data_IF_487742630372
#
_entry.id   IF_487742630372
#
_cell.length_a   1.000
_cell.length_b   1.000
_cell.length_c   1.000
_cell.angle_alpha   90.00
_cell.angle_beta   90.00
_cell.angle_gamma   90.00
#
_symmetry.space_group_name_H-M   'P 1'
#
loop_
_entity.id
_entity.type
_entity.pdbx_description
1 polymer ?
#
# COMPACT_ATOMS: atom_id res chain seq x y z
N UNK A 1 -36.01 -12.33 22.26
CA UNK A 1 -34.78 -12.85 22.19
C UNK A 1 -34.97 -14.04 21.40
N UNK A 2 -34.04 -14.65 20.67
CA UNK A 2 -34.81 -16.06 19.63
C UNK A 2 -33.90 -16.70 20.81
N UNK A 3 -34.11 -18.21 21.31
CA UNK A 3 -33.79 -19.07 22.69
C UNK A 3 -34.20 -20.13 21.58
N UNK A 4 -33.28 -20.92 22.15
CA UNK A 4 -33.13 -22.80 22.17
C UNK A 4 -34.23 -23.52 21.58
N UNK A 5 -35.62 -22.65 22.15
CA UNK A 5 -36.76 -23.56 22.20
C UNK A 5 -37.01 -22.93 20.68
N UNK A 6 -36.91 -21.85 20.27
CA UNK A 6 -37.22 -21.27 18.85
C UNK A 6 -36.67 -22.03 18.06
N UNK A 7 -35.26 -21.87 18.18
CA UNK A 7 -34.41 -22.98 17.11
C UNK A 7 -34.85 -24.56 17.13
N UNK A 8 -35.29 -24.98 17.84
CA UNK A 8 -35.64 -26.48 17.79
C UNK A 8 -36.80 -26.45 17.48
N UNK A 9 -38.07 -25.42 17.41
CA UNK A 9 -39.61 -25.12 16.74
C UNK A 9 -39.23 -25.41 15.23
N UNK A 10 -38.33 -23.87 15.15
CA UNK A 10 -37.70 -23.80 12.77
C UNK A 10 -37.45 -25.00 12.60
N UNK A 11 -36.64 -25.89 13.46
CA UNK A 11 -36.33 -27.58 12.98
C UNK A 11 -37.10 -27.89 12.52
N UNK A 12 -38.08 -28.41 13.44
CA UNK A 12 -39.35 -29.18 13.35
C UNK A 12 -40.41 -29.13 12.11
N UNK A 13 -40.33 -27.41 11.62
CA UNK A 13 -41.40 -26.49 10.98
C UNK A 13 -40.38 -26.81 9.79
N UNK A 14 -39.47 -27.09 9.07
CA UNK A 14 -39.06 -27.13 8.19
C UNK A 14 -38.07 -25.95 8.10
N UNK A 15 -38.11 -24.69 8.57
CA UNK A 15 -37.67 -23.62 8.22
C UNK A 15 -36.24 -23.11 8.43
N UNK A 16 -35.47 -24.01 8.75
CA UNK A 16 -34.10 -24.43 9.06
C UNK A 16 -33.43 -25.59 9.41
N UNK A 17 -32.30 -25.83 8.86
CA UNK A 17 -31.38 -26.96 9.03
C UNK A 17 -31.15 -27.75 10.63
N UNK A 18 -31.06 -29.21 10.81
CA UNK A 18 -30.07 -28.95 11.76
C UNK A 18 -28.62 -28.69 11.78
N UNK A 19 -28.12 -27.94 10.85
CA UNK A 19 -26.52 -27.44 10.66
C UNK A 19 -26.94 -26.06 11.11
N UNK A 20 -27.96 -25.24 10.47
CA UNK A 20 -27.97 -24.12 10.54
C UNK A 20 -28.55 -23.90 12.15
N UNK A 21 -29.23 -24.27 12.86
CA UNK A 21 -29.50 -24.21 13.95
C UNK A 21 -28.48 -24.61 14.76
N UNK A 22 -27.64 -24.82 14.90
CA UNK A 22 -26.65 -24.98 15.38
C UNK A 22 -25.51 -24.36 15.34
N UNK A 23 -25.35 -23.83 14.39
CA UNK A 23 -24.57 -22.72 14.12
C UNK A 23 -25.15 -21.41 14.56
N UNK A 24 -26.42 -21.12 14.55
CA UNK A 24 -26.94 -19.97 15.31
C UNK A 24 -27.19 -20.05 16.94
N UNK A 25 -27.07 -21.30 17.44
CA UNK A 25 -26.71 -21.76 18.50
C UNK A 25 -25.29 -21.35 18.87
N UNK A 26 -23.99 -21.13 18.62
CA UNK A 26 -22.93 -21.21 18.81
C UNK A 26 -22.71 -19.76 18.18
N UNK A 27 -23.43 -19.26 17.61
CA UNK A 27 -23.09 -17.74 17.53
C UNK A 27 -24.13 -17.08 18.44
N UNK A 28 -25.00 -17.49 19.16
CA UNK A 28 -25.62 -16.69 20.04
C UNK A 28 -24.86 -16.99 20.93
N UNK A 29 -24.29 -18.07 21.59
CA UNK A 29 -23.22 -18.52 22.76
C UNK A 29 -22.13 -17.49 22.89
N UNK A 30 -21.21 -17.08 21.48
CA UNK A 30 -20.38 -16.44 21.19
C UNK A 30 -20.60 -14.98 21.37
N UNK A 31 -21.84 -14.38 21.59
CA UNK A 31 -22.54 -13.03 21.68
C UNK A 31 -22.97 -12.58 23.06
N UNK A 32 -23.42 -13.99 23.77
CA UNK A 32 -24.42 -13.68 24.82
C UNK A 32 -23.59 -13.79 26.13
N UNK A 33 -21.93 -13.54 25.87
CA UNK A 33 -21.55 -12.90 27.22
C UNK A 33 -22.26 -11.57 28.23
N UNK A 34 -22.07 -11.48 28.79
CA UNK A 34 -22.48 -10.25 29.59
C UNK A 34 -20.96 -8.75 29.09
N UNK A 35 -21.18 -8.08 28.41
CA UNK A 35 -20.85 -7.27 28.03
C UNK A 35 -20.09 -6.10 29.30
N UNK A 36 -19.75 -6.91 30.02
CA UNK A 36 -18.88 -5.88 31.10
C UNK A 36 -17.66 -5.14 30.80
N UNK A 37 -17.94 -4.21 30.49
CA UNK A 37 -17.06 -3.04 30.11
C UNK A 37 -16.00 -3.24 30.49
N UNK A 38 -15.10 -3.95 29.64
CA UNK A 38 -13.44 -4.19 29.41
C UNK A 38 -13.28 -3.66 28.09
N UNK A 39 -12.87 -2.31 28.02
CA UNK A 39 -11.98 -1.91 27.29
C UNK A 39 -11.15 -2.69 26.30
N UNK A 40 -11.97 -3.65 25.80
CA UNK A 40 -11.28 -4.80 24.72
C UNK A 40 -10.72 -3.58 23.68
N UNK A 41 -9.24 -2.92 23.49
CA UNK A 41 -9.13 -2.23 22.06
C UNK A 41 -9.73 -3.16 21.36
N UNK A 42 -10.73 -2.26 20.49
CA UNK A 42 -11.26 -2.54 19.38
C UNK A 42 -9.90 -2.30 18.36
N UNK A 43 -9.99 -3.52 17.94
CA UNK A 43 -8.03 -3.38 16.97
C UNK A 43 -9.08 -3.20 15.72
N UNK A 44 -9.13 -2.07 15.49
CA UNK A 44 -9.73 -0.75 14.37
C UNK A 44 -8.95 -1.13 12.67
N UNK A 45 -7.74 -1.99 13.26
CA UNK A 45 -7.26 -2.32 11.91
C UNK A 45 -6.79 -3.79 11.50
N UNK A 46 -8.65 -4.51 11.39
CA UNK A 46 -8.91 -6.01 11.26
C UNK A 46 -8.47 -6.65 9.48
N UNK A 47 -7.26 -6.14 9.07
CA UNK A 47 -6.98 -6.52 7.57
C UNK A 47 -6.91 -7.84 7.40
N UNK A 48 -8.12 -8.02 7.06
CA UNK A 48 -8.43 -9.52 6.78
C UNK A 48 -7.51 -10.10 5.14
N UNK A 49 -5.95 -9.92 5.27
CA UNK A 49 -5.69 -10.08 4.11
C UNK A 49 -4.94 -11.50 3.84
N UNK A 50 -5.38 -12.39 4.66
CA UNK A 50 -5.08 -13.51 4.57
C UNK A 50 -6.57 -14.54 4.86
N UNK A 51 -7.38 -14.76 4.42
CA UNK A 51 -8.46 -15.72 4.48
C UNK A 51 -8.12 -17.10 4.80
N UNK A 52 -7.16 -17.53 4.07
CA UNK A 52 -6.41 -18.96 5.18
C UNK A 52 -5.29 -19.09 3.98
N UNK A 53 -4.80 -20.50 4.85
CA UNK A 53 -3.85 -21.19 3.70
C UNK A 53 -3.72 -21.11 2.10
N UNK A 54 -4.77 -21.27 1.92
CA UNK A 54 -5.37 -21.55 0.35
C UNK A 54 -5.03 -20.28 -0.51
N UNK A 55 -5.03 -19.01 0.52
CA UNK A 55 -4.51 -17.36 -0.20
C UNK A 55 -3.07 -17.59 -0.87
N UNK A 56 -2.26 -18.36 0.35
CA UNK A 56 -0.88 -18.23 0.02
C UNK A 56 -0.10 -19.39 -0.83
N UNK A 57 -1.06 -20.25 -0.75
CA UNK A 57 -0.72 -21.49 -1.89
C UNK A 57 -1.24 -20.96 -3.30
N UNK A 58 -2.10 -20.18 -3.72
CA UNK A 58 -2.46 -19.51 -5.03
C UNK A 58 -1.31 -18.67 -5.30
N UNK A 59 -1.43 -17.75 -4.29
CA UNK A 59 -0.35 -16.36 -4.87
C UNK A 59 0.96 -17.16 -4.76
N UNK A 60 1.57 -18.17 -4.35
CA UNK A 60 2.45 -18.78 -4.67
C UNK A 60 2.63 -19.64 -6.13
N UNK A 61 1.40 -20.16 -6.16
CA UNK A 61 1.34 -20.65 -8.04
C UNK A 61 1.31 -19.19 -9.05
N UNK A 62 0.56 -18.03 -8.57
CA UNK A 62 -0.10 -17.13 -9.42
C UNK A 62 1.76 -16.73 -9.40
N UNK A 63 3.07 -16.36 -8.69
CA UNK A 63 4.16 -16.07 -8.86
C UNK A 63 5.00 -17.24 -9.65
N UNK A 64 5.13 -18.59 -9.78
CA UNK A 64 5.21 -19.70 -10.51
C UNK A 64 5.16 -19.62 -11.59
N UNK A 65 3.40 -19.38 -11.96
CA UNK A 65 2.68 -19.54 -13.60
C UNK A 65 3.09 -18.29 -14.43
N UNK A 66 2.76 -16.83 -13.51
CA UNK A 66 2.87 -15.36 -14.03
C UNK A 66 4.08 -15.17 -14.53
N UNK A 67 5.54 -15.83 -13.56
CA UNK A 67 7.12 -15.51 -13.63
C UNK A 67 7.12 -16.30 -15.03
N UNK A 68 7.15 -17.81 -15.25
CA UNK A 68 7.27 -18.08 -16.22
C UNK A 68 6.89 -17.99 -17.33
N UNK A 69 5.52 -17.71 -17.70
CA UNK A 69 4.88 -16.97 -18.72
C UNK A 69 5.49 -15.49 -19.10
N UNK A 70 6.29 -15.13 -17.86
CA UNK A 70 6.94 -13.44 -18.10
C UNK A 70 8.19 -13.63 -19.13
N UNK A 71 8.68 -15.09 -18.21
CA UNK A 71 10.24 -15.46 -18.87
C UNK A 71 10.10 -15.66 -20.14
N UNK A 72 8.99 -17.26 -20.73
CA UNK A 72 8.88 -16.74 -22.14
C UNK A 72 8.03 -16.24 -22.97
N UNK A 73 7.05 -15.31 -22.28
CA UNK A 73 6.82 -13.99 -23.25
C UNK A 73 7.57 -13.22 -23.50
N UNK A 74 8.79 -12.45 -22.88
CA UNK A 74 9.58 -11.69 -22.88
C UNK A 74 10.58 -12.21 -24.08
N UNK A 75 11.28 -13.93 -23.32
CA UNK A 75 12.14 -14.53 -24.50
C UNK A 75 11.75 -14.31 -25.84
N UNK A 76 10.63 -14.75 -26.24
CA UNK A 76 9.79 -15.47 -27.57
C UNK A 76 9.11 -14.30 -28.15
N UNK A 77 8.12 -13.49 -27.42
CA UNK A 77 7.96 -12.35 -28.36
C UNK A 77 8.30 -10.82 -28.00
N UNK A 78 9.31 -10.73 -27.15
CA UNK A 78 10.09 -9.49 -27.37
C UNK A 78 9.51 -8.84 -25.78
N UNK A 79 10.20 -7.77 -25.44
CA UNK A 79 9.08 -7.17 -24.33
C UNK A 79 7.91 -6.79 -24.46
N UNK A 80 7.37 -6.14 -25.26
CA UNK A 80 6.40 -5.38 -25.48
C UNK A 80 5.41 -6.49 -25.47
N UNK A 81 4.90 -7.56 -26.31
CA UNK A 81 4.50 -8.61 -26.39
C UNK A 81 4.63 -9.11 -25.25
N UNK A 82 5.20 -9.44 -24.69
CA UNK A 82 5.43 -10.27 -23.64
C UNK A 82 4.76 -9.84 -22.18
N UNK A 83 5.52 -8.43 -22.01
CA UNK A 83 4.32 -7.66 -21.12
C UNK A 83 2.49 -7.61 -21.53
N UNK A 84 2.71 -7.06 -22.48
CA UNK A 84 1.00 -7.19 -23.05
C UNK A 84 0.07 -8.68 -22.91
N UNK A 85 1.08 -9.36 -22.73
CA UNK A 85 0.94 -11.21 -22.25
C UNK A 85 0.71 -11.21 -20.76
N UNK A 86 1.58 -10.98 -20.64
CA UNK A 86 1.76 -11.34 -18.46
C UNK A 86 0.23 -10.10 -17.86
N UNK A 87 -0.50 -9.00 -18.69
CA UNK A 87 -1.25 -7.80 -18.43
C UNK A 87 -2.97 -8.61 -18.72
N UNK A 88 -2.69 -8.96 -19.94
CA UNK A 88 -3.64 -10.18 -20.21
C UNK A 88 -4.03 -11.52 -18.86
N UNK A 89 -3.45 -11.96 -19.30
CA UNK A 89 -3.22 -13.38 -18.25
C UNK A 89 -3.46 -12.66 -16.97
N UNK A 90 -3.23 -11.82 -16.37
CA UNK A 90 -3.78 -10.95 -15.12
C UNK A 90 -4.88 -10.77 -14.98
N UNK A 91 -5.28 -9.91 -15.67
CA UNK A 91 -7.01 -9.70 -15.59
C UNK A 91 -7.83 -11.07 -15.82
N UNK A 92 -7.26 -11.64 -17.07
CA UNK A 92 -7.86 -13.05 -16.86
C UNK A 92 -8.23 -13.84 -14.97
N UNK A 93 -6.89 -14.11 -14.70
CA UNK A 93 -6.54 -14.86 -13.29
C UNK A 93 -7.17 -13.87 -12.28
N UNK A 94 -7.32 -12.26 -12.36
CA UNK A 94 -8.34 -11.79 -11.83
C UNK A 94 -9.64 -12.04 -11.87
N UNK A 95 -9.97 -12.29 -13.36
CA UNK A 95 -11.68 -12.51 -13.06
C UNK A 95 -12.29 -13.98 -11.85
N UNK A 96 -11.14 -14.83 -12.12
CA UNK A 96 -11.20 -15.96 -11.86
C UNK A 96 -11.28 -16.11 -10.10
N UNK A 97 -9.98 -15.26 -9.53
CA UNK A 97 -9.38 -15.11 -8.04
C UNK A 97 -9.99 -13.74 -7.44
N UNK A 98 -9.95 -12.87 -8.43
CA UNK A 98 -10.75 -11.76 -7.66
C UNK A 98 -12.34 -12.20 -7.47
N UNK A 99 -12.93 -11.92 -8.84
CA UNK A 99 -14.44 -11.80 -9.07
C UNK A 99 -14.97 -13.12 -8.31
N UNK A 100 -15.03 -14.25 -8.94
CA UNK A 100 -15.28 -15.25 -8.56
C UNK A 100 -15.03 -16.23 -6.93
N UNK A 101 -13.93 -16.20 -6.91
CA UNK A 101 -13.27 -17.10 -5.51
C UNK A 101 -13.18 -15.37 -4.29
N UNK A 102 -13.59 -14.25 -4.49
CA UNK A 102 -13.09 -13.17 -3.52
C UNK A 102 -11.94 -13.69 -2.92
N UNK A 103 -10.92 -13.78 -3.50
CA UNK A 103 -9.40 -13.77 -2.42
C UNK A 103 -8.83 -12.63 -2.35
N UNK A 104 -8.41 -12.04 -1.07
CA UNK A 104 -7.56 -11.05 -0.99
C UNK A 104 -6.28 -11.01 -1.59
N UNK A 105 -5.44 -11.80 -0.93
CA UNK A 105 -4.01 -12.02 -1.19
C UNK A 105 -3.64 -11.91 -2.42
N UNK A 106 -4.28 -13.09 -3.53
CA UNK A 106 -4.15 -13.25 -4.65
C UNK A 106 -4.56 -11.65 -5.64
N UNK A 107 -5.73 -11.27 -5.58
CA UNK A 107 -6.28 -10.28 -6.16
C UNK A 107 -5.22 -9.25 -5.92
N UNK A 108 -4.51 -8.90 -4.81
CA UNK A 108 -3.23 -8.04 -4.60
C UNK A 108 -2.21 -8.03 -5.41
N UNK A 109 -1.62 -9.50 -5.37
CA UNK A 109 -0.87 -9.63 -6.60
C UNK A 109 -1.06 -9.31 -7.59
N UNK A 110 -2.50 -9.86 -8.25
CA UNK A 110 -2.46 -9.76 -9.44
C UNK A 110 -2.75 -8.22 -9.93
N UNK A 111 -3.48 -7.17 -9.39
CA UNK A 111 -3.17 -5.76 -9.54
C UNK A 111 -1.86 -5.22 -9.85
N UNK A 112 -1.22 -5.98 -8.72
CA UNK A 112 0.30 -5.10 -8.96
C UNK A 112 1.01 -5.37 -10.04
N UNK A 113 1.07 -6.65 -10.75
CA UNK A 113 1.47 -7.41 -11.77
C UNK A 113 0.86 -6.45 -13.42
N UNK A 114 -0.45 -6.86 -13.51
CA UNK A 114 -1.51 -5.99 -14.48
C UNK A 114 -1.12 -4.38 -14.31
N UNK A 115 -0.75 -3.81 -13.48
CA UNK A 115 -0.49 -2.43 -13.28
C UNK A 115 0.50 -2.33 -13.54
N UNK A 116 2.02 -3.20 -13.79
CA UNK A 116 3.47 -3.43 -13.68
C UNK A 116 3.13 -3.88 -15.05
N UNK A 117 2.75 -4.75 -15.39
CA UNK A 117 2.98 -5.15 -17.11
C UNK A 117 2.29 -4.43 -17.91
N UNK A 118 1.01 -3.30 -17.89
CA UNK A 118 0.35 -2.36 -18.55
C UNK A 118 1.34 -1.39 -19.04
N UNK A 119 2.14 -0.81 -18.03
CA UNK A 119 2.96 0.16 -17.75
C UNK A 119 4.28 -0.50 -18.88
N UNK A 120 4.89 -1.23 -18.44
CA UNK A 120 6.00 -2.14 -19.16
C UNK A 120 5.47 -2.60 -20.81
N UNK A 121 3.98 -3.25 -20.84
CA UNK A 121 3.95 -3.19 -22.32
C UNK A 121 3.96 -2.26 -23.14
N UNK A 122 3.54 -1.37 -22.61
CA UNK A 122 2.93 0.39 -23.57
C UNK A 122 4.31 0.85 -23.52
N UNK A 123 5.24 0.86 -22.29
CA UNK A 123 6.19 1.78 -22.61
C UNK A 123 7.32 1.21 -23.31
N UNK A 124 7.38 -0.30 -23.65
CA UNK A 124 8.25 -0.71 -24.39
C UNK A 124 7.87 -0.58 -26.00
N UNK A 125 6.53 -0.65 -26.37
CA UNK A 125 5.83 -0.95 -27.43
C UNK A 125 6.24 0.78 -28.34
N UNK A 126 6.27 1.90 -27.22
CA UNK A 126 6.70 3.21 -27.42
C UNK A 126 8.50 3.50 -28.12
N UNK A 127 9.18 2.67 -27.09
CA UNK A 127 10.44 2.67 -27.00
C UNK A 127 11.27 2.88 -28.14
N UNK A 128 10.56 1.69 -29.29
CA UNK A 128 11.08 1.47 -30.03
C UNK A 128 11.98 0.74 -30.24
N UNK A 129 11.73 -0.74 -29.27
CA UNK A 129 12.94 -2.15 -29.46
C UNK A 129 14.25 -1.99 -29.28
N UNK A 130 14.72 -0.91 -29.04
CA UNK A 130 16.22 -0.59 -28.98
C UNK A 130 16.54 -0.14 -27.28
N UNK A 131 17.34 -1.14 -26.44
CA UNK A 131 17.60 -1.02 -25.52
C UNK A 131 17.65 -1.33 -23.61
N UNK A 132 16.31 -1.51 -23.51
CA UNK A 132 16.07 -2.33 -22.00
C UNK A 132 16.31 -3.49 -22.15
N UNK A 133 17.12 -4.07 -21.09
CA UNK A 133 17.12 -5.55 -20.81
C UNK A 133 16.08 -6.45 -20.77
N UNK A 134 15.63 -7.64 -20.87
CA UNK A 134 14.74 -8.71 -20.14
C UNK A 134 14.77 -8.39 -18.52
N UNK A 135 14.80 -7.79 -17.97
CA UNK A 135 14.27 -7.84 -16.84
C UNK A 135 13.14 -6.52 -16.89
N UNK A 136 12.43 -7.07 -15.69
CA UNK A 136 11.04 -6.11 -15.19
C UNK A 136 11.64 -4.50 -15.21
N UNK A 137 10.77 -3.41 -16.16
CA UNK A 137 11.27 -2.43 -16.09
C UNK A 137 10.86 -1.75 -14.65
N UNK A 138 12.03 -1.68 -14.15
CA UNK A 138 11.11 -0.53 -13.13
C UNK A 138 10.73 0.81 -13.50
N UNK A 139 10.07 1.65 -13.08
CA UNK A 139 9.56 2.48 -12.97
C UNK A 139 10.85 3.80 -13.24
N UNK A 140 11.72 3.52 -12.57
CA UNK A 140 13.15 3.75 -12.23
C UNK A 140 13.86 3.39 -13.80
N UNK A 141 13.62 2.53 -14.00
CA UNK A 141 14.63 1.88 -15.56
C UNK A 141 14.06 2.89 -16.52
N UNK A 142 12.51 3.32 -16.64
CA UNK A 142 12.04 3.48 -17.60
C UNK A 142 12.18 5.34 -17.55
N UNK A 143 12.21 6.07 -16.23
CA UNK A 143 12.91 6.90 -16.22
C UNK A 143 14.63 7.33 -16.32
N UNK A 144 14.71 6.25 -16.32
CA UNK A 144 16.76 6.80 -16.04
C UNK A 144 17.18 6.45 -17.21
N UNK A 145 16.99 5.51 -18.40
CA UNK A 145 17.67 6.09 -19.85
C UNK A 145 17.31 7.46 -20.66
N UNK A 146 17.86 8.05 -20.73
CA UNK A 146 17.88 9.37 -21.49
C UNK A 146 17.27 9.35 -22.83
N UNK A 147 18.20 8.37 -23.53
CA UNK A 147 17.96 7.99 -24.42
C UNK A 147 16.09 7.69 -25.31
N UNK A 148 15.55 7.22 -24.49
CA UNK A 148 14.16 6.68 -24.54
C UNK A 148 13.45 7.61 -24.81
N UNK A 149 13.33 8.93 -23.80
CA UNK A 149 12.65 10.31 -24.27
C UNK A 149 11.05 10.30 -23.50
N UNK A 150 10.67 11.00 -23.37
CA UNK A 150 9.45 11.16 -22.22
C UNK A 150 8.05 10.13 -22.50
N UNK A 151 8.02 10.01 -24.54
CA UNK A 151 6.87 9.51 -24.73
C UNK A 151 6.49 7.77 -24.32
N UNK A 152 7.65 7.23 -23.75
CA UNK A 152 7.43 5.92 -23.23
C UNK A 152 6.70 6.04 -21.91
N UNK A 153 7.46 7.04 -21.56
CA UNK A 153 6.42 7.20 -19.77
C UNK A 153 5.20 7.67 -19.90
N UNK A 154 4.87 8.29 -21.17
CA UNK A 154 3.48 9.44 -20.72
C UNK A 154 2.94 8.10 -21.33
N UNK A 155 2.76 7.24 -22.51
CA UNK A 155 1.95 6.28 -22.97
C UNK A 155 2.00 5.12 -22.15
N UNK A 156 2.95 4.73 -21.54
CA UNK A 156 2.92 3.98 -20.48
C UNK A 156 1.90 4.26 -19.34
N UNK A 157 2.04 5.47 -18.77
CA UNK A 157 1.26 6.07 -17.62
C UNK A 157 -0.13 5.73 -18.10
N UNK A 158 -0.55 6.31 -19.23
CA UNK A 158 -1.89 6.83 -19.75
C UNK A 158 -2.59 5.70 -19.94
N UNK A 159 -1.65 4.77 -20.30
CA UNK A 159 -2.75 3.11 -20.86
C UNK A 159 -2.84 2.69 -19.11
N UNK A 160 -1.96 2.66 -18.43
CA UNK A 160 -1.98 2.14 -17.06
C UNK A 160 -3.08 2.58 -16.22
N UNK A 161 -3.29 4.50 -16.14
CA UNK A 161 -4.26 4.99 -15.48
C UNK A 161 -5.42 4.25 -16.29
N UNK A 162 -6.02 4.34 -17.44
CA UNK A 162 -6.61 3.91 -18.31
C UNK A 162 -7.42 2.78 -18.14
N UNK A 163 -6.47 1.41 -17.85
CA UNK A 163 -6.83 0.30 -17.67
C UNK A 163 -6.53 -0.03 -16.00
N UNK A 164 -6.54 0.30 -15.51
CA UNK A 164 -6.80 0.16 -13.82
C UNK A 164 -7.78 1.02 -13.58
N UNK A 165 -8.25 1.89 -14.07
CA UNK A 165 -9.36 2.51 -13.81
C UNK A 165 -10.50 1.19 -14.38
N UNK A 166 -10.42 0.68 -15.06
CA UNK A 166 -11.15 -0.37 -15.75
C UNK A 166 -11.20 -1.09 -15.13
N UNK A 167 -9.76 -1.68 -14.25
CA UNK A 167 -9.87 -2.65 -13.41
C UNK A 167 -10.67 -2.68 -11.88
N UNK A 168 -11.05 -0.92 -11.27
CA UNK A 168 -11.22 -1.01 -10.45
C UNK A 168 -12.67 -1.00 -10.60
N UNK A 169 -13.38 -0.62 -11.94
CA UNK A 169 -15.18 -0.59 -12.19
C UNK A 169 -14.99 -2.21 -12.13
N UNK A 170 -14.31 -2.91 -12.80
CA UNK A 170 -14.94 -3.90 -12.66
C UNK A 170 -14.63 -5.15 -11.89
N UNK A 171 -13.01 -4.78 -10.98
CA UNK A 171 -12.68 -5.67 -9.61
C UNK A 171 -13.41 -5.22 -8.24
N UNK A 172 -13.77 -3.75 -8.17
CA UNK A 172 -13.12 -3.38 -7.29
C UNK A 172 -12.23 -3.89 -6.01
N UNK A 173 -11.13 -3.34 -6.49
CA UNK A 173 -9.65 -3.96 -5.22
C UNK A 173 -9.55 -1.95 -4.61
N UNK A 174 -9.01 -1.86 -3.28
CA UNK A 174 -8.93 -0.57 -2.92
C UNK A 174 -7.74 -0.23 -3.52
N UNK A 175 -6.33 -1.33 -3.49
CA UNK A 175 -5.84 -0.72 -4.32
C UNK A 175 -5.28 -0.23 -5.30
N UNK A 176 -5.70 -0.15 -6.23
CA UNK A 176 -6.43 -0.03 -7.93
C UNK A 176 -6.44 0.96 -7.81
N UNK A 177 -6.57 2.18 -6.27
CA UNK A 177 -6.68 3.51 -6.47
C UNK A 177 -5.31 4.48 -6.32
N UNK A 178 -4.28 3.34 -5.38
CA UNK A 178 -3.13 4.06 -5.28
C UNK A 178 -2.12 3.61 -6.96
N UNK A 179 -2.63 2.30 -7.21
CA UNK A 179 -2.11 2.55 -8.91
C UNK A 179 -2.64 3.29 -9.50
N UNK A 180 -3.56 3.74 -9.85
CA UNK A 180 -4.09 4.86 -10.31
C UNK A 180 -3.66 6.39 -9.73
N UNK A 181 -3.14 6.74 -8.73
CA UNK A 181 -2.52 7.80 -8.29
C UNK A 181 -1.13 7.55 -8.74
N UNK A 182 -0.43 6.55 -8.62
CA UNK A 182 1.13 6.31 -9.18
C UNK A 182 0.80 6.66 -10.73
N UNK A 183 0.27 6.12 -11.60
CA UNK A 183 -0.05 6.40 -12.77
C UNK A 183 -0.08 7.90 -13.29
N UNK A 184 -0.97 8.42 -12.73
CA UNK A 184 -1.56 10.07 -12.75
C UNK A 184 -0.07 10.98 -12.31
N UNK A 185 0.57 10.69 -11.06
CA UNK A 185 1.97 10.72 -11.60
C UNK A 185 2.73 10.79 -11.86
N UNK A 186 3.05 9.90 -12.56
CA UNK A 186 3.84 9.09 -13.76
C UNK A 186 3.40 10.16 -15.11
N UNK A 187 2.33 10.23 -15.40
CA UNK A 187 2.21 10.93 -16.90
C UNK A 187 2.47 12.36 -16.42
N UNK A 188 1.95 13.11 -15.27
CA UNK A 188 2.20 14.49 -15.07
C UNK A 188 3.68 14.51 -15.01
N UNK A 189 4.49 13.71 -14.58
CA UNK A 189 6.21 13.90 -14.63
C UNK A 189 6.38 13.75 -16.03
N UNK A 190 5.96 12.76 -16.67
CA UNK A 190 6.36 12.57 -18.07
C UNK A 190 6.04 14.02 -18.90
N UNK A 191 5.01 14.17 -18.93
CA UNK A 191 4.44 15.54 -19.74
C UNK A 191 4.98 16.96 -19.04
N UNK A 192 5.64 17.29 -17.89
CA UNK A 192 6.06 17.83 -17.64
C UNK A 192 7.92 17.92 -18.02
N UNK A 193 8.66 16.49 -17.85
CA UNK A 193 9.48 16.23 -18.70
C UNK A 193 9.69 16.74 -20.32
N UNK A 194 8.30 15.92 -20.52
CA UNK A 194 8.10 16.64 -22.36
C UNK A 194 8.54 17.97 -22.95
N UNK A 195 7.83 18.84 -21.58
CA UNK A 195 7.37 20.28 -21.70
C UNK A 195 8.58 20.93 -21.95
N UNK A 196 9.39 20.52 -20.37
CA UNK A 196 10.40 21.18 -19.91
C UNK A 196 11.69 20.75 -19.42
N UNK A 197 12.17 19.84 -20.16
CA UNK A 197 13.56 19.01 -19.46
C UNK A 197 14.39 18.93 -18.43
N UNK A 198 14.68 20.34 -18.97
CA UNK A 198 15.86 20.86 -17.75
C UNK A 198 15.43 20.91 -16.77
N UNK A 199 14.45 22.05 -16.45
CA UNK A 199 13.86 22.39 -15.10
C UNK A 199 13.25 21.18 -13.99
N UNK A 200 12.51 19.88 -15.33
CA UNK A 200 11.47 19.03 -14.42
C UNK A 200 13.09 18.15 -14.06
N UNK A 201 14.03 17.80 -14.77
CA UNK A 201 15.33 16.85 -14.27
C UNK A 201 15.89 17.84 -12.44
N UNK A 202 16.18 19.20 -13.13
CA UNK A 202 15.99 20.23 -11.75
C UNK A 202 15.57 20.21 -10.60
N UNK A 203 14.09 20.19 -10.98
CA UNK A 203 12.90 20.03 -9.69
C UNK A 203 12.71 18.50 -9.73
N UNK A 204 12.80 17.74 -9.93
CA UNK A 204 12.53 16.26 -9.88
C UNK A 204 12.43 15.78 -8.64
N UNK A 205 13.57 16.34 -7.15
CA UNK A 205 12.76 16.06 -6.00
C UNK A 205 11.52 16.58 -5.81
N UNK A 206 11.68 17.93 -5.71
CA UNK A 206 10.38 18.74 -5.31
C UNK A 206 9.11 18.20 -5.97
N UNK A 207 9.33 18.10 -7.44
CA UNK A 207 7.83 17.36 -7.76
C UNK A 207 7.53 16.08 -7.57
N UNK A 208 8.37 15.67 -6.66
CA UNK A 208 8.10 14.26 -6.32
C UNK A 208 7.29 14.50 -4.74
N UNK A 209 8.31 15.53 -4.01
CA UNK A 209 7.81 15.85 -2.89
C UNK A 209 6.06 15.62 -2.83
N UNK A 210 6.18 17.29 -3.72
CA UNK A 210 4.65 17.82 -4.06
C UNK A 210 3.46 16.96 -4.83
N UNK A 211 3.81 15.65 -5.43
CA UNK A 211 3.32 14.82 -5.82
C UNK A 211 2.85 14.16 -4.57
N UNK A 212 3.52 13.42 -3.73
CA UNK A 212 3.79 12.55 -2.22
C UNK A 212 2.54 13.27 -1.64
N UNK A 213 2.62 14.80 -1.13
CA UNK A 213 1.87 15.92 -0.72
C UNK A 213 0.64 15.77 -1.18
N UNK A 214 0.08 16.26 -2.32
CA UNK A 214 -0.73 15.62 -2.83
C UNK A 214 -1.38 14.37 -2.52
N UNK A 215 -0.89 12.92 -2.65
CA UNK A 215 -1.70 11.34 -2.29
C UNK A 215 -1.62 11.46 -1.00
N UNK A 216 -1.07 12.03 -0.66
CA UNK A 216 -1.19 12.39 1.22
C UNK A 216 -2.23 12.90 1.66
N UNK A 217 -2.69 14.43 0.76
CA UNK A 217 -4.12 14.61 1.21
C UNK A 217 -4.91 14.07 0.57
N UNK A 218 -4.75 13.53 -0.32
CA UNK A 218 -5.96 12.54 -1.38
C UNK A 218 -6.42 11.73 -0.05
N UNK A 219 -4.81 10.67 0.74
CA UNK A 219 -5.30 9.64 1.37
C UNK A 219 -6.18 10.23 3.22
N UNK A 220 -6.02 11.29 3.06
CA UNK A 220 -6.11 11.96 4.72
C UNK A 220 -7.73 12.01 4.22
N UNK A 221 -7.99 12.69 3.51
CA UNK A 221 -9.66 12.72 2.73
C UNK A 221 -10.52 11.55 2.65
N UNK A 222 -9.92 10.52 2.40
CA UNK A 222 -10.47 8.88 2.47
C UNK A 222 -10.92 8.85 3.81
N UNK A 223 -9.81 9.10 4.59
CA UNK A 223 -9.82 8.74 6.28
C UNK A 223 -10.59 9.36 7.01
N UNK A 224 -10.44 10.73 7.14
CA UNK A 224 -11.58 11.79 7.19
C UNK A 224 -13.07 11.69 7.07
N UNK A 225 -13.16 11.05 6.11
CA UNK A 225 -14.60 10.62 5.44
C UNK A 225 -15.46 9.10 5.75
N UNK A 226 -14.56 8.27 6.53
CA UNK A 226 -14.83 7.36 7.21
C UNK A 226 -14.26 7.25 8.67
N UNK A 227 -15.03 8.11 9.89
CA UNK A 227 -14.51 8.04 11.22
C UNK A 227 -14.32 6.56 11.51
N UNK A 228 -15.70 5.95 11.35
CA UNK A 228 -15.79 4.66 12.00
C UNK A 228 -15.25 3.58 11.36
N UNK A 229 -14.23 3.93 10.74
CA UNK A 229 -13.24 2.86 9.95
C UNK A 229 -13.94 1.80 9.43
N UNK A 230 -15.38 1.85 8.63
CA UNK A 230 -16.30 0.85 8.92
C UNK A 230 -16.21 0.27 7.42
N UNK A 231 -16.11 1.23 6.64
CA UNK A 231 -16.07 1.09 4.75
C UNK A 231 -14.77 0.93 3.88
N UNK A 232 -15.17 0.52 2.61
CA UNK A 232 -13.79 0.41 1.85
C UNK A 232 -13.06 1.29 1.67
N UNK A 233 -13.46 2.63 1.98
CA UNK A 233 -12.76 4.21 1.89
C UNK A 233 -11.76 3.92 2.72
N UNK A 234 -11.44 3.09 4.26
CA UNK A 234 -10.20 3.27 4.92
C UNK A 234 -9.31 2.33 4.32
N UNK A 235 -9.82 1.01 3.68
CA UNK A 235 -9.05 0.02 2.86
C UNK A 235 -7.73 1.23 1.34
N UNK A 236 -8.74 2.00 1.10
CA UNK A 236 -8.37 2.78 0.11
C UNK A 236 -7.36 4.22 0.52
N UNK A 237 -7.76 4.75 1.58
CA UNK A 237 -6.23 5.38 2.21
C UNK A 237 -5.55 5.05 2.63
N UNK A 238 -5.12 3.26 2.84
CA UNK A 238 -4.30 2.63 3.96
C UNK A 238 -3.33 2.63 2.36
N UNK A 239 -3.76 1.93 1.04
CA UNK A 239 -3.16 2.18 -0.05
C UNK A 239 -2.45 3.46 -0.45
N UNK A 240 -3.08 4.44 -0.32
CA UNK A 240 -2.71 5.88 -0.82
C UNK A 240 -1.56 6.52 0.22
N UNK A 241 -1.64 6.36 1.61
CA UNK A 241 -0.65 6.60 2.33
C UNK A 241 0.60 5.74 2.00
N UNK A 242 0.53 4.85 1.76
CA UNK A 242 1.36 3.49 1.54
C UNK A 242 2.46 3.73 0.50
N UNK A 243 1.51 4.59 -1.39
CA UNK A 243 1.84 5.24 -1.98
C UNK A 243 3.20 6.81 -1.60
N UNK A 244 2.42 7.54 -0.81
CA UNK A 244 2.58 8.53 -0.79
C UNK A 244 3.86 9.19 0.19
N UNK A 245 4.09 7.98 1.07
CA UNK A 245 5.33 7.41 1.72
C UNK A 245 6.82 7.50 1.06
N UNK A 246 6.67 6.67 -0.13
CA UNK A 246 8.17 6.73 -0.62
C UNK A 246 7.91 7.98 -1.58
N UNK A 247 7.27 8.56 -2.24
CA UNK A 247 7.04 9.91 -3.14
C UNK A 247 7.59 11.16 -2.39
N UNK A 248 7.43 10.88 -0.81
CA UNK A 248 8.19 12.01 0.05
C UNK A 248 9.36 11.70 0.31
N UNK A 249 9.84 10.69 1.08
CA UNK A 249 10.56 10.14 1.54
C UNK A 249 11.75 9.95 1.15
N UNK A 250 11.66 9.12 -0.37
CA UNK A 250 12.63 9.12 -1.33
C UNK A 250 13.36 10.21 -1.73
N UNK A 251 12.68 10.95 -2.48
CA UNK A 251 13.24 12.17 -2.65
C UNK A 251 13.94 13.33 -1.46
N UNK A 252 13.63 13.36 -0.45
CA UNK A 252 14.43 13.70 0.50
C UNK A 252 15.78 12.36 0.98
N UNK A 253 15.59 11.74 1.05
CA UNK A 253 16.61 11.28 1.73
C UNK A 253 18.02 10.85 0.30
N UNK A 254 17.88 11.25 -0.80
CA UNK A 254 18.70 11.41 -1.83
C UNK A 254 19.10 12.99 -2.41
N UNK A 255 18.46 13.20 -1.47
CA UNK A 255 18.74 14.80 -1.64
C UNK A 255 19.95 15.15 0.14
N UNK A 256 19.16 14.45 1.18
CA UNK A 256 19.98 14.21 2.36
C UNK A 256 21.18 13.23 2.09
N UNK A 257 21.31 12.22 1.26
CA UNK A 257 22.61 11.47 1.63
C UNK A 257 23.77 12.31 0.27
N UNK A 258 23.30 13.17 -0.52
CA UNK A 258 23.91 13.62 -1.53
C UNK A 258 24.93 14.70 -0.60
N UNK A 259 24.11 15.60 0.00
CA UNK A 259 25.00 16.27 1.05
C UNK A 259 25.82 15.98 2.12
N UNK A 260 26.10 14.49 2.10
CA UNK A 260 26.44 13.77 3.31
C UNK A 260 26.62 14.49 4.97
N UNK A 261 27.12 13.60 5.53
CA UNK A 261 27.19 13.95 7.18
C UNK A 261 26.22 13.84 8.33
N UNK A 262 26.37 14.54 9.27
CA UNK A 262 25.75 14.14 10.39
C UNK A 262 24.33 14.87 10.13
N UNK A 263 24.32 15.98 9.42
CA UNK A 263 22.94 17.20 8.87
C UNK A 263 21.68 15.64 8.41
N UNK A 264 22.69 15.14 6.98
CA UNK A 264 21.48 14.62 6.65
C UNK A 264 20.65 13.66 7.56
N UNK A 265 21.88 13.08 8.31
CA UNK A 265 21.25 11.49 9.27
C UNK A 265 19.98 12.43 10.27
N UNK A 266 20.41 13.29 10.33
CA UNK A 266 19.43 13.95 11.54
C UNK A 266 17.91 14.52 10.74
N UNK A 267 18.20 15.16 9.15
CA UNK A 267 17.13 15.20 8.33
C UNK A 267 16.14 14.66 8.32
N UNK A 268 17.00 13.17 8.49
CA UNK A 268 15.85 11.93 7.84
C UNK A 268 15.13 11.17 9.32
N UNK A 269 15.81 11.23 10.80
CA UNK A 269 15.61 11.44 11.78
C UNK A 269 13.75 12.02 12.27
N UNK A 270 13.89 13.66 12.39
CA UNK A 270 13.31 14.62 12.21
C UNK A 270 12.08 14.06 10.92
N UNK A 271 12.20 13.86 10.04
CA UNK A 271 11.01 13.13 9.10
C UNK A 271 10.15 12.15 9.60
N UNK A 272 11.20 11.22 9.80
CA UNK A 272 10.38 9.71 10.63
C UNK A 272 9.94 10.50 11.79
N UNK A 273 10.69 11.03 12.61
CA UNK A 273 9.50 11.52 13.92
C UNK A 273 8.13 12.73 13.34
N UNK A 274 8.68 13.02 12.47
CA UNK A 274 7.19 14.23 11.74
C UNK A 274 5.94 13.04 11.47
N UNK A 275 6.47 11.93 10.48
CA UNK A 275 4.92 10.90 10.35
C UNK A 275 4.80 10.18 11.12
N UNK A 276 5.76 9.80 11.82
CA UNK A 276 5.02 9.26 13.71
C UNK A 276 4.30 9.79 14.35
N UNK A 277 4.75 11.02 14.54
CA UNK A 277 3.70 12.27 15.11
C UNK A 277 2.38 12.49 14.56
N UNK A 278 2.47 12.45 13.22
CA UNK A 278 1.27 12.39 11.91
C UNK A 278 0.21 10.66 12.20
N UNK A 279 1.74 9.63 11.95
CA UNK A 279 0.78 8.43 12.17
C UNK A 279 -0.31 8.40 13.69
N UNK A 280 0.47 8.79 14.56
CA UNK A 280 -0.08 8.70 15.93
C UNK A 280 -1.19 9.66 15.90
N UNK A 281 -1.44 10.84 15.63
CA UNK A 281 -2.67 11.74 15.56
C UNK A 281 -3.69 10.99 14.89
N UNK A 282 -3.82 10.77 13.49
CA UNK A 282 -4.40 9.87 12.52
C UNK A 282 -5.09 8.63 13.37
N UNK A 283 -4.35 7.79 14.36
CA UNK A 283 -4.46 6.80 14.83
C UNK A 283 -4.56 5.51 13.53
N UNK A 284 -3.21 5.60 12.85
CA UNK A 284 -2.75 5.22 11.81
C UNK A 284 -1.99 4.05 12.01
N UNK A 285 -1.95 3.07 12.19
CA UNK A 285 -0.03 2.27 12.13
C UNK A 285 -0.01 1.87 11.06
N UNK A 286 -0.93 1.78 9.96
CA UNK A 286 -0.87 1.78 8.40
C UNK A 286 0.81 2.06 7.89
N UNK A 287 0.41 4.29 8.64
CA UNK A 287 1.56 5.18 7.56
C UNK A 287 3.12 4.77 8.37
N UNK A 288 3.22 3.72 9.25
CA UNK A 288 4.30 3.79 10.35
C UNK A 288 4.97 2.63 9.43
N UNK A 289 4.00 1.40 9.37
CA UNK A 289 5.00 0.18 7.93
C UNK A 289 4.89 0.85 6.98
N UNK A 290 4.35 1.83 6.42
CA UNK A 290 5.01 2.44 4.90
C UNK A 290 6.10 3.05 5.14
N UNK A 291 6.59 3.74 6.17
CA UNK A 291 7.99 4.57 6.56
C UNK A 291 8.79 3.33 6.84
N UNK A 292 8.57 2.42 7.40
CA UNK A 292 9.33 1.31 8.11
C UNK A 292 10.80 0.93 7.72
N UNK A 293 10.34 0.86 6.04
CA UNK A 293 11.71 0.16 4.98
C UNK A 293 12.92 1.62 5.84
N UNK A 294 12.33 2.83 5.48
CA UNK A 294 13.16 4.08 5.65
C UNK A 294 13.45 4.13 6.73
N UNK A 295 13.02 3.99 7.35
CA UNK A 295 13.75 4.16 9.16
C UNK A 295 14.89 2.96 9.22
N UNK A 296 14.31 1.96 8.16
CA UNK A 296 15.79 1.04 8.84
C UNK A 296 16.79 1.21 8.22
N UNK A 297 16.60 2.15 7.20
CA UNK A 297 18.02 2.56 5.68
C UNK A 297 18.23 3.40 6.89
N UNK A 298 18.22 3.99 7.43
CA UNK A 298 18.14 5.71 8.24
C UNK A 298 19.07 5.39 9.05
N UNK A 299 18.88 4.37 10.46
CA UNK A 299 19.08 3.61 11.09
C UNK A 299 20.40 2.72 10.86
N UNK A 300 20.51 1.95 10.07
CA UNK A 300 21.79 1.69 9.06
C UNK A 300 22.57 2.36 9.17
N UNK A 301 22.41 4.11 8.52
CA UNK A 301 23.73 4.71 8.03
C UNK A 301 24.37 5.22 9.57
N UNK A 302 23.08 5.64 10.84
CA UNK A 302 23.46 5.88 12.13
C UNK A 302 24.46 4.93 12.67
N UNK A 303 24.11 3.37 12.70
CA UNK A 303 24.98 2.35 13.30
C UNK A 303 26.27 2.33 12.74
N UNK A 304 26.28 2.21 11.52
CA UNK A 304 27.47 2.99 10.21
C UNK A 304 28.52 4.35 10.87
N UNK A 305 27.82 5.21 11.12
CA UNK A 305 28.23 6.34 11.20
C UNK A 305 29.15 6.10 13.11
N UNK A 306 28.07 5.76 13.71
CA UNK A 306 28.95 5.61 15.04
C UNK A 306 29.97 4.61 15.30
N UNK A 307 30.53 3.91 14.08
CA UNK A 307 31.38 3.09 14.22
C UNK A 307 31.21 1.67 13.96
N UNK A 308 29.70 1.31 14.41
CA UNK A 308 29.63 -0.26 14.24
C UNK A 308 29.23 -0.99 13.00
N UNK A 309 30.40 -0.78 11.93
CA UNK A 309 29.88 -0.97 10.44
C UNK A 309 30.04 -2.61 10.12
N UNK A 310 30.23 -3.04 11.09
CA UNK A 310 30.41 -4.60 11.41
C UNK A 310 29.37 -5.31 12.20
N UNK A 311 27.97 -4.31 12.57
CA UNK A 311 26.99 -4.55 13.21
C UNK A 311 26.02 -4.21 12.36
N UNK A 312 26.04 -3.40 11.73
CA UNK A 312 25.21 -2.40 10.79
C UNK A 312 23.78 -3.23 10.79
N UNK A 313 23.66 -4.34 10.55
CA UNK A 313 22.20 -4.73 9.96
C UNK A 313 21.25 -5.33 11.26
N UNK A 314 22.45 -6.09 12.25
CA UNK A 314 21.95 -6.84 13.63
C UNK A 314 20.88 -5.32 14.33
N UNK A 315 22.48 -4.13 14.73
CA UNK A 315 21.97 -3.35 15.35
C UNK A 315 21.15 -2.73 14.53
N UNK A 316 20.49 -2.48 13.55
CA UNK A 316 19.58 -1.51 12.95
C UNK A 316 18.04 -2.60 13.13
N UNK A 317 18.07 -3.57 12.47
CA UNK A 317 16.82 -4.61 13.26
C UNK A 317 16.46 -4.22 14.33
N UNK A 318 17.68 -4.54 15.67
CA UNK A 318 17.75 -4.65 17.09
C UNK A 318 16.45 -3.19 17.19
N UNK A 319 17.33 -1.97 16.71
CA UNK A 319 16.97 -0.88 17.25
C UNK A 319 15.10 -0.44 16.64
N UNK A 320 15.07 -0.63 15.07
CA UNK A 320 13.68 -0.78 14.65
C UNK A 320 12.86 -1.67 15.09
N UNK A 321 13.14 -2.78 15.48
CA UNK A 321 12.27 -3.71 16.21
C UNK A 321 11.67 -2.86 17.71
N UNK A 322 13.04 -2.98 18.20
CA UNK A 322 12.76 -2.10 19.90
C UNK A 322 11.73 -1.16 19.61
N UNK A 323 11.95 0.02 19.04
CA UNK A 323 11.09 0.90 18.60
C UNK A 323 9.64 0.54 18.49
N UNK A 324 9.36 -0.17 16.83
CA UNK A 324 8.16 -1.00 16.95
C UNK A 324 7.36 -1.33 18.07
N UNK A 325 7.87 -2.50 18.50
CA UNK A 325 7.55 -2.82 19.83
C UNK A 325 7.14 -2.03 20.72
N UNK A 326 7.48 -0.60 21.14
CA UNK A 326 7.95 0.02 22.42
C UNK A 326 6.48 0.89 21.66
N UNK A 327 6.27 1.37 20.57
CA UNK A 327 5.26 2.02 19.74
C UNK A 327 3.89 1.25 20.09
N UNK A 328 3.99 -0.30 19.78
CA UNK A 328 3.00 -1.19 19.64
C UNK A 328 2.00 -1.04 21.09
N UNK A 329 3.46 -1.91 21.87
CA UNK A 329 2.64 -1.35 23.26
C UNK A 329 2.25 -0.27 24.10
N UNK A 330 3.11 1.22 23.56
CA UNK A 330 2.81 2.38 24.06
C UNK A 330 1.76 3.28 22.92
N UNK A 331 0.93 2.17 22.24
CA UNK A 331 0.23 3.61 20.97
C UNK A 331 -0.77 4.22 21.14
N UNK A 332 -1.81 3.72 22.41
CA UNK A 332 -2.91 4.33 23.54
C UNK A 332 -2.06 5.24 24.02
N UNK A 333 -1.20 5.40 24.98
CA UNK A 333 -0.42 6.63 25.91
C UNK A 333 -0.43 7.61 25.52
N UNK A 334 0.54 7.49 24.22
CA UNK A 334 1.64 8.46 23.06
C UNK A 334 0.21 9.36 22.32
N UNK A 335 -0.52 8.42 22.01
CA UNK A 335 -1.80 8.93 21.09
C UNK A 335 -2.25 10.22 22.00
N UNK A 336 -2.58 10.01 23.22
CA UNK A 336 -3.68 10.78 24.17
C UNK A 336 -2.42 11.34 24.42
N UNK A 337 -1.08 11.75 24.36
CA UNK A 337 -0.29 12.82 24.71
C UNK A 337 -0.35 13.26 23.41
N UNK A 338 -0.10 13.04 22.52
CA UNK A 338 -0.27 13.31 20.65
C UNK A 338 -1.16 14.53 20.89
N UNK A 339 -2.74 13.80 21.23
CA UNK A 339 -4.04 15.13 21.07
C UNK A 339 -3.85 15.74 21.98
N UNK A 340 -3.81 15.43 23.03
CA UNK A 340 -3.30 16.96 24.44
C UNK A 340 -2.29 17.96 23.45
N UNK A 341 -1.49 17.53 22.96
CA UNK A 341 -0.81 18.26 22.42
C UNK A 341 -1.75 19.66 21.45
N UNK A 342 -2.40 19.23 20.79
CA UNK A 342 -2.74 19.65 19.67
C UNK A 342 -3.95 20.57 19.76
N UNK A 343 -4.20 21.65 18.69
CA UNK A 343 -5.35 23.02 19.34
C UNK A 343 -6.50 22.05 18.98
N UNK A 344 -7.97 22.17 20.29
CA UNK A 344 -8.72 21.30 20.13
C UNK A 344 -9.60 21.66 18.85
N UNK A 345 -10.00 22.51 17.85
CA UNK A 345 -10.78 22.11 16.52
C UNK A 345 -9.51 21.34 15.59
N UNK A 346 -8.55 21.20 16.14
CA UNK A 346 -7.79 19.91 15.15
C UNK A 346 -8.58 18.48 15.86
N UNK A 347 -7.99 18.20 16.66
CA UNK A 347 -8.38 17.40 17.62
C UNK A 347 -9.88 17.02 17.41
N UNK A 348 -10.94 17.57 17.29
CA UNK A 348 -12.18 17.04 17.23
C UNK A 348 -12.22 16.50 16.20
N UNK A 349 -11.84 16.99 14.65
CA UNK A 349 -12.16 16.40 13.73
C UNK A 349 -11.31 15.24 13.47
N UNK A 350 -10.42 14.56 14.18
CA UNK A 350 -9.21 13.21 14.38
C UNK A 350 -10.62 12.02 15.43
N UNK A 351 -10.25 10.62 14.09
CA UNK A 351 -10.81 10.00 14.87
C UNK A 351 -11.18 9.43 16.10
N UNK A 352 -11.93 9.25 16.71
CA UNK A 352 -11.91 8.95 18.34
C UNK A 352 -10.97 9.87 19.12
N UNK A 353 -11.57 11.26 19.67
CA UNK A 353 -11.57 12.63 20.49
C UNK A 353 -11.20 12.01 21.55
N UNK A 354 -10.39 12.58 22.26
CA UNK A 354 -10.18 12.73 23.82
C UNK A 354 -11.65 13.17 24.30
N UNK A 355 -11.97 12.54 24.94
CA UNK A 355 -13.77 12.80 25.87
C UNK A 355 -14.72 12.38 25.45
N UNK A 356 -14.78 11.73 23.81
CA UNK A 356 -15.94 10.75 23.42
C UNK A 356 -15.87 8.88 24.25
#
# INVERSE_FOLDING_TARGET
MITADHLRRAVAEGIITEIQAASLDRLARANGGPDTGRDEPRDDERLRFVSGFADIFVTLGLFLFLGACAHFGLSTLGPATGYALIAALAWGLAEFFTRRRRMALPSLVLLVVFALAVQSAAAFALAGGGGAGASWPTLLDLTADPRSGPLPLIGGALATLTLVTLHYRRFSVPITVAAGAAALCALVFGVLLAAAPDLTRAGRNGLFIAAGLGVFALAMRFDLSDPARVTRRTDIAFWLHLLAAPLIVHPILGSLTAGGGQAATLGVLAIVLGLAGIALAVDRRALLVSGLVYAGLALGALVRGAGFAGNTVPLSLLTLGAFILALSAGWHPLRALTLRALPRPLAARLPHPIGA
#
